data_IF_598021946955
#
_entry.id   IF_598021946955
#
_cell.length_a   1.000
_cell.length_b   1.000
_cell.length_c   1.000
_cell.angle_alpha   90.00
_cell.angle_beta   90.00
_cell.angle_gamma   90.00
#
_symmetry.space_group_name_H-M   'P 1'
#
loop_
_entity.id
_entity.type
_entity.pdbx_description
1 polymer ?
#
# COMPACT_ATOMS: atom_id res chain seq x y z
N UNK A 1 -14.06 -5.73 -10.34
CA UNK A 1 -14.05 -7.25 -9.36
C UNK A 1 -15.06 -6.45 -8.39
N UNK A 2 -14.21 -5.72 -7.38
CA UNK A 2 -15.42 -5.58 -6.10
C UNK A 2 -16.33 -4.81 -6.65
N UNK A 3 -16.71 -3.46 -8.06
CA UNK A 3 -17.92 -3.44 -7.65
C UNK A 3 -18.67 -4.09 -8.72
N UNK A 4 -18.41 -5.14 -9.30
CA UNK A 4 -19.06 -6.02 -10.10
C UNK A 4 -19.14 -5.97 -11.32
N UNK A 5 -18.66 -4.47 -11.81
CA UNK A 5 -18.20 -4.00 -13.39
C UNK A 5 -17.22 -3.80 -13.36
N UNK A 6 -17.18 -2.79 -14.55
CA UNK A 6 -15.79 -2.25 -14.99
C UNK A 6 -16.18 -0.89 -15.35
N UNK A 7 -16.02 -0.24 -14.25
CA UNK A 7 -16.12 1.02 -13.35
C UNK A 7 -14.77 2.13 -13.24
N UNK A 8 -13.65 1.35 -13.25
CA UNK A 8 -12.28 1.74 -13.07
C UNK A 8 -11.52 1.53 -14.35
N UNK A 9 -11.05 2.83 -14.49
CA UNK A 9 -10.20 2.68 -16.08
C UNK A 9 -8.83 2.19 -15.91
N UNK A 10 -8.49 1.23 -16.50
CA UNK A 10 -7.27 0.05 -16.65
C UNK A 10 -6.53 0.64 -17.42
N UNK A 11 -5.40 1.28 -16.79
CA UNK A 11 -4.21 1.67 -17.74
C UNK A 11 -3.28 0.56 -17.46
N UNK A 12 -2.46 0.54 -18.96
CA UNK A 12 -1.36 -0.19 -19.15
C UNK A 12 -0.16 0.51 -19.09
N UNK A 13 -0.45 1.39 -18.89
CA UNK A 13 0.85 2.38 -19.26
C UNK A 13 1.06 3.28 -18.51
N UNK A 14 1.80 3.55 -17.34
CA UNK A 14 2.76 4.17 -15.93
C UNK A 14 3.16 5.30 -16.66
N UNK A 15 2.33 5.71 -17.36
CA UNK A 15 3.10 7.61 -17.99
C UNK A 15 2.29 8.69 -16.18
N UNK A 16 3.51 8.92 -15.66
CA UNK A 16 3.26 9.12 -14.29
C UNK A 16 2.73 10.77 -14.18
N UNK A 17 2.46 11.16 -12.69
CA UNK A 17 2.68 12.46 -12.57
C UNK A 17 1.12 13.37 -11.83
N UNK A 18 0.27 12.15 -12.04
CA UNK A 18 -0.52 12.78 -11.09
C UNK A 18 -1.45 11.46 -10.16
N UNK A 19 -1.59 11.91 -8.71
CA UNK A 19 -2.36 10.96 -8.33
C UNK A 19 -3.60 11.17 -8.06
N UNK A 20 -4.44 10.94 -8.90
CA UNK A 20 -5.88 10.90 -8.90
C UNK A 20 -5.77 9.82 -8.12
N UNK A 21 -7.14 10.05 -7.25
CA UNK A 21 -8.19 9.23 -6.32
C UNK A 21 -9.49 9.28 -6.93
N UNK A 22 -10.18 7.89 -7.34
CA UNK A 22 -11.69 8.12 -7.40
C UNK A 22 -12.08 7.15 -6.64
N UNK A 23 -13.30 7.60 -6.12
CA UNK A 23 -14.33 6.72 -5.27
C UNK A 23 -15.33 6.04 -5.58
N UNK A 24 -15.33 4.82 -5.24
CA UNK A 24 -16.56 3.91 -6.01
C UNK A 24 -17.29 3.17 -4.11
N UNK A 25 -18.75 3.77 -4.33
CA UNK A 25 -19.32 2.36 -3.34
C UNK A 25 -19.90 0.94 -4.02
N UNK A 26 -19.12 0.21 -3.15
CA UNK A 26 -19.24 -1.05 -3.18
C UNK A 26 -20.09 -1.99 -1.83
N UNK A 27 -20.55 -3.08 -2.03
CA UNK A 27 -21.49 -4.19 -1.28
C UNK A 27 -20.28 -5.05 -1.11
N UNK A 28 -20.58 -5.14 0.10
CA UNK A 28 -19.25 -6.46 0.47
C UNK A 28 -19.36 -7.50 1.63
N UNK A 29 -19.77 -8.34 1.29
CA UNK A 29 -21.08 -9.43 2.20
C UNK A 29 -22.21 -8.74 2.60
N UNK A 30 -22.88 -7.98 1.79
CA UNK A 30 -23.88 -6.93 2.89
C UNK A 30 -23.76 -6.04 3.41
N UNK A 31 -22.58 -5.38 3.47
CA UNK A 31 -22.01 -4.06 3.80
C UNK A 31 -21.60 -3.10 3.12
N UNK A 32 -21.72 -1.90 3.28
CA UNK A 32 -21.75 -1.02 2.17
C UNK A 32 -20.11 -0.32 2.81
N UNK A 33 -19.27 -0.42 1.61
CA UNK A 33 -18.17 0.44 1.54
C UNK A 33 -17.44 1.82 0.38
N UNK A 34 -17.18 2.66 0.87
CA UNK A 34 -16.63 3.39 -0.10
C UNK A 34 -15.01 2.94 -0.48
N UNK A 35 -14.46 2.67 -1.40
CA UNK A 35 -13.50 2.14 -1.94
C UNK A 35 -13.10 3.08 -3.22
N UNK A 36 -11.61 3.98 -2.49
CA UNK A 36 -10.63 4.60 -3.10
C UNK A 36 -9.36 4.18 -3.66
N UNK A 37 -9.66 4.11 -4.62
CA UNK A 37 -8.79 3.39 -5.73
C UNK A 37 -7.78 5.13 -6.19
N UNK A 38 -6.76 4.69 -6.28
CA UNK A 38 -5.66 5.72 -6.38
C UNK A 38 -4.50 5.00 -7.29
N UNK A 39 -3.99 6.32 -8.20
CA UNK A 39 -3.06 6.23 -8.58
C UNK A 39 -1.69 5.88 -8.37
N UNK A 40 -1.04 4.67 -8.86
CA UNK A 40 0.19 4.09 -7.71
C UNK A 40 1.31 5.31 -7.77
N UNK A 41 1.80 4.73 -6.67
CA UNK A 41 2.69 5.81 -5.80
C UNK A 41 3.90 5.41 -6.50
N UNK A 42 4.79 5.86 -7.29
CA UNK A 42 6.13 5.44 -8.41
C UNK A 42 6.04 4.86 -8.58
N UNK A 43 5.77 3.95 -10.04
CA UNK A 43 6.08 3.12 -11.14
C UNK A 43 7.46 3.48 -12.24
N UNK A 44 8.00 4.57 -11.81
CA UNK A 44 8.93 4.80 -12.48
C UNK A 44 10.18 5.69 -12.26
N UNK A 45 10.08 7.16 -11.48
CA UNK A 45 11.13 7.93 -11.41
C UNK A 45 11.82 8.09 -9.72
N UNK A 46 12.99 7.99 -9.64
CA UNK A 46 13.33 7.74 -8.19
C UNK A 46 13.63 9.71 -7.87
N UNK A 47 13.38 10.19 -8.55
CA UNK A 47 13.27 11.70 -8.21
C UNK A 47 12.29 12.17 -7.00
N UNK A 48 12.96 12.79 -6.09
CA UNK A 48 12.62 13.49 -4.98
C UNK A 48 11.23 13.95 -4.99
N UNK A 49 11.53 15.01 -5.92
CA UNK A 49 9.99 15.80 -6.28
C UNK A 49 8.85 14.93 -6.28
N UNK A 50 8.89 14.17 -7.02
CA UNK A 50 7.50 13.37 -7.40
C UNK A 50 7.34 12.33 -6.40
N UNK A 51 7.77 12.10 -5.25
CA UNK A 51 7.91 11.51 -3.72
C UNK A 51 7.18 12.12 -2.92
N UNK A 52 7.78 13.74 -2.93
CA UNK A 52 6.83 14.55 -2.32
C UNK A 52 5.29 15.14 -2.83
N UNK A 53 5.03 15.17 -4.13
CA UNK A 53 4.19 15.47 -4.43
C UNK A 53 3.01 13.70 -4.57
N UNK A 54 3.38 12.89 -4.45
CA UNK A 54 2.65 11.60 -4.17
C UNK A 54 2.26 11.36 -2.73
N UNK A 55 3.01 11.83 -1.65
CA UNK A 55 2.57 11.60 0.19
C UNK A 55 1.59 12.97 0.09
N UNK A 56 1.87 13.91 -0.66
CA UNK A 56 1.10 15.47 -0.25
C UNK A 56 -0.67 14.96 -0.86
N UNK A 57 -0.19 14.45 -2.37
CA UNK A 57 -2.10 14.22 -2.48
C UNK A 57 -2.34 13.34 -1.82
N UNK A 58 -1.69 11.43 -1.13
CA UNK A 58 -2.43 10.77 -0.59
C UNK A 58 -2.66 11.47 0.72
N UNK A 59 -1.55 12.64 1.41
CA UNK A 59 -2.59 13.64 2.84
C UNK A 59 -3.46 14.02 2.57
N UNK A 60 -4.59 14.51 0.99
CA UNK A 60 -5.09 15.44 0.66
C UNK A 60 -6.68 14.31 0.61
N UNK A 61 -5.92 13.34 -0.06
CA UNK A 61 -6.93 12.37 -0.01
C UNK A 61 -7.68 11.68 1.77
N UNK A 62 -6.85 11.50 2.09
CA UNK A 62 -6.93 10.66 3.68
C UNK A 62 -7.58 11.53 4.17
N UNK A 63 -7.37 13.12 4.55
CA UNK A 63 -7.83 13.82 5.15
C UNK A 63 -8.89 14.35 4.77
N UNK A 64 -9.66 14.53 3.63
CA UNK A 64 -10.86 14.31 2.52
C UNK A 64 -12.06 13.29 3.31
N UNK A 65 -11.43 12.34 3.56
CA UNK A 65 -12.15 10.37 3.61
C UNK A 65 -12.91 11.35 4.91
N UNK A 66 -14.58 11.39 4.65
CA UNK A 66 -15.35 11.68 6.01
C UNK A 66 -15.35 10.65 6.90
N UNK A 67 -15.64 10.36 7.56
CA UNK A 67 -15.56 8.96 8.56
C UNK A 67 -14.60 8.27 8.79
N UNK A 68 -13.41 8.78 8.19
CA UNK A 68 -11.76 8.16 8.41
C UNK A 68 -11.45 6.66 7.59
N UNK A 69 -10.29 6.07 7.93
CA UNK A 69 -10.04 5.19 6.87
C UNK A 69 -10.17 3.66 7.56
N UNK A 70 -10.41 2.84 6.97
CA UNK A 70 -11.08 1.26 8.20
C UNK A 70 -9.58 0.30 7.46
N UNK A 71 -8.91 0.64 6.55
CA UNK A 71 -8.60 -0.46 5.53
C UNK A 71 -7.79 -0.02 4.46
N UNK A 72 -6.23 -0.07 4.60
CA UNK A 72 -5.38 -0.08 3.37
C UNK A 72 -5.16 -1.35 3.02
N UNK A 73 -5.84 -1.43 1.13
CA UNK A 73 -5.23 -2.69 0.65
C UNK A 73 -4.26 -2.40 -0.35
N UNK A 74 -3.06 -2.99 0.24
CA UNK A 74 -2.29 -2.33 -0.41
C UNK A 74 -1.65 -3.34 -1.61
N UNK A 75 -2.02 -3.46 -3.09
CA UNK A 75 -1.73 -3.92 -4.21
C UNK A 75 -0.62 -4.10 -4.60
N UNK A 76 -0.04 -5.60 -5.36
CA UNK A 76 1.60 -6.11 -5.47
C UNK A 76 1.02 -6.67 -6.58
N UNK A 77 1.93 -7.14 -7.51
CA UNK A 77 1.89 -7.70 -8.28
C UNK A 77 3.12 -9.07 -8.55
N UNK A 78 2.83 -10.18 -8.22
CA UNK A 78 3.55 -11.26 -7.91
C UNK A 78 4.41 -11.43 -9.51
N UNK A 79 6.08 -11.83 -9.60
CA UNK A 79 6.46 -13.12 -8.37
C UNK A 79 7.51 -11.99 -7.26
N UNK A 80 7.77 -10.56 -7.99
CA UNK A 80 9.02 -10.10 -7.35
C UNK A 80 8.53 -9.03 -6.36
N UNK A 81 9.05 -9.35 -4.92
CA UNK A 81 8.60 -7.89 -3.91
C UNK A 81 10.03 -7.08 -4.47
N UNK A 82 9.20 -5.93 -5.18
CA UNK A 82 10.22 -5.10 -5.23
C UNK A 82 10.93 -4.03 -4.38
N UNK A 83 11.85 -3.19 -4.38
CA UNK A 83 12.37 -2.59 -3.34
C UNK A 83 11.23 -1.12 -3.00
N UNK A 84 10.43 -0.61 -4.02
CA UNK A 84 9.79 0.09 -4.55
C UNK A 84 8.43 0.06 -3.46
N UNK A 85 8.25 -1.13 -3.54
CA UNK A 85 6.85 -2.02 -2.28
C UNK A 85 7.27 -1.99 -1.21
N UNK A 86 8.61 -2.08 -0.66
CA UNK A 86 8.99 -2.45 0.84
C UNK A 86 9.11 -0.57 1.04
N UNK A 87 9.56 0.37 0.11
CA UNK A 87 9.49 1.64 0.31
C UNK A 87 8.44 2.14 0.82
N UNK A 88 6.81 1.81 -0.55
CA UNK A 88 5.97 2.42 -0.21
C UNK A 88 5.00 1.97 1.00
N UNK A 89 5.38 0.35 1.40
CA UNK A 89 4.74 -0.07 2.70
C UNK A 89 5.58 0.64 4.07
N UNK A 90 6.28 1.11 4.05
CA UNK A 90 6.53 1.72 5.07
C UNK A 90 5.98 2.65 5.75
N UNK A 91 6.06 3.77 4.15
CA UNK A 91 5.76 5.42 3.75
C UNK A 91 4.07 5.25 4.23
N UNK A 92 3.66 3.93 3.95
CA UNK A 92 1.83 3.76 4.09
C UNK A 92 1.92 3.11 5.88
N UNK A 93 2.21 2.42 6.25
CA UNK A 93 2.17 1.80 7.85
C UNK A 93 2.34 2.42 8.48
N UNK A 94 4.05 3.31 8.42
CA UNK A 94 4.43 4.18 9.28
C UNK A 94 4.06 5.51 9.59
N UNK A 95 4.05 5.92 8.56
CA UNK A 95 4.16 7.30 8.13
C UNK A 95 2.80 7.99 8.05
N UNK A 96 2.04 7.53 6.71
CA UNK A 96 0.67 7.94 6.31
C UNK A 96 -0.83 6.91 7.48
N UNK A 97 -0.53 5.95 8.00
CA UNK A 97 -1.57 5.43 8.73
C UNK A 97 -1.09 5.45 10.12
N UNK A 98 0.11 5.66 10.44
CA UNK A 98 0.74 5.81 11.86
C UNK A 98 0.40 3.97 12.67
N UNK A 99 -0.05 3.70 11.66
CA UNK A 99 0.35 2.61 12.48
C UNK A 99 -1.53 2.00 13.14
N UNK A 100 -1.72 3.15 12.54
CA UNK A 100 -3.66 2.77 12.90
C UNK A 100 -4.61 2.06 12.22
N UNK A 101 -4.09 2.05 11.07
CA UNK A 101 -4.82 1.29 9.85
C UNK A 101 -4.44 -0.06 9.95
N UNK A 102 -5.22 -0.83 9.44
CA UNK A 102 -4.85 -2.23 9.40
C UNK A 102 -4.43 -2.31 7.82
N UNK A 103 -3.24 -2.73 7.62
CA UNK A 103 -2.81 -2.99 5.68
C UNK A 103 -3.01 -4.71 5.78
N UNK A 104 -3.74 -4.74 4.67
CA UNK A 104 -3.99 -6.28 4.01
C UNK A 104 -3.30 -6.07 2.62
N UNK A 105 -2.42 -7.14 2.37
CA UNK A 105 -2.27 -7.03 0.75
C UNK A 105 -2.55 -7.61 0.20
N UNK A 106 -3.19 -7.23 -0.91
CA UNK A 106 -3.25 -8.12 -2.57
C UNK A 106 -2.35 -8.41 -3.46
N UNK A 107 -2.02 -9.71 -3.87
CA UNK A 107 -1.34 -10.17 -4.70
C UNK A 107 -2.07 -10.47 -5.92
N UNK A 108 -1.56 -10.04 -6.55
CA UNK A 108 -2.05 -10.12 -8.48
C UNK A 108 -1.01 -10.83 -10.01
N UNK A 109 -1.53 -11.39 -10.40
CA UNK A 109 -0.56 -11.68 -11.54
C UNK A 109 -0.40 -13.13 -11.06
N UNK A 110 -1.00 -13.75 -10.47
CA UNK A 110 -1.63 -15.53 -10.17
C UNK A 110 -2.30 -16.12 -10.97
N UNK A 111 -3.01 -15.62 -12.09
CA UNK A 111 -3.84 -16.33 -13.16
C UNK A 111 -3.24 -17.92 -13.62
N UNK A 112 -1.70 -17.80 -13.58
CA UNK A 112 -1.26 -19.36 -13.99
C UNK A 112 -0.71 -19.65 -13.01
N UNK A 113 -0.89 -20.00 -11.58
CA UNK A 113 -0.97 -20.91 -10.88
C UNK A 113 -1.45 -21.72 -10.94
N UNK A 114 -1.00 -23.28 -10.39
CA UNK A 114 -1.98 -24.02 -10.40
C UNK A 114 -2.96 -23.78 -8.95
N UNK A 115 -2.53 -23.32 -7.89
CA UNK A 115 -3.32 -22.74 -7.05
C UNK A 115 -2.99 -21.19 -6.69
N UNK A 116 -3.78 -19.83 -6.67
CA UNK A 116 -3.64 -18.70 -6.29
C UNK A 116 -2.50 -18.89 -5.12
N UNK A 117 -3.31 -19.22 -4.16
CA UNK A 117 -2.56 -19.41 -2.62
C UNK A 117 -1.20 -20.02 -2.50
N UNK A 118 -0.61 -20.98 -3.84
CA UNK A 118 0.89 -21.52 -3.39
C UNK A 118 1.96 -20.31 -3.08
N UNK A 119 1.77 -19.57 -3.99
CA UNK A 119 2.62 -18.34 -3.92
C UNK A 119 2.92 -17.86 -2.87
N UNK A 120 1.64 -17.52 -2.23
CA UNK A 120 1.86 -17.06 -0.20
C UNK A 120 2.76 -17.85 0.27
N UNK A 121 2.29 -19.27 0.21
CA UNK A 121 2.84 -20.23 1.27
C UNK A 121 4.91 -19.81 1.04
N UNK A 122 5.07 -20.46 0.01
CA UNK A 122 6.97 -19.72 -0.56
C UNK A 122 6.98 -18.89 -0.20
N UNK A 123 6.30 -17.60 -0.35
CA UNK A 123 6.93 -16.30 -0.10
C UNK A 123 6.96 -15.32 1.02
N UNK A 124 5.96 -15.74 2.01
CA UNK A 124 5.57 -15.15 2.98
C UNK A 124 6.74 -14.82 3.90
N UNK A 125 7.32 -15.39 4.29
CA UNK A 125 8.77 -15.65 4.64
C UNK A 125 10.16 -14.41 4.30
N UNK A 126 9.43 -13.96 2.81
CA UNK A 126 9.79 -13.00 2.51
C UNK A 126 9.95 -11.40 2.79
N UNK A 127 8.17 -11.75 3.12
CA UNK A 127 7.84 -10.39 3.45
C UNK A 127 8.38 -9.49 4.79
N UNK A 128 8.54 -10.86 5.94
CA UNK A 128 8.70 -10.83 7.16
C UNK A 128 10.32 -10.59 7.21
N UNK A 129 11.13 -11.05 6.64
CA UNK A 129 12.11 -10.21 6.16
C UNK A 129 12.59 -9.07 5.95
N UNK A 130 11.82 -8.15 4.84
CA UNK A 130 11.70 -7.26 5.05
C UNK A 130 10.79 -6.12 5.60
N UNK A 131 10.10 -6.28 7.23
CA UNK A 131 9.38 -5.77 7.69
C UNK A 131 7.90 -6.00 7.31
N UNK A 132 7.55 -6.39 6.52
CA UNK A 132 5.94 -6.27 6.28
C UNK A 132 5.37 -7.31 6.37
N UNK A 133 4.74 -6.87 7.43
CA UNK A 133 3.82 -7.43 8.65
C UNK A 133 2.22 -7.45 8.39
N UNK A 134 1.37 -8.02 6.92
CA UNK A 134 -0.02 -7.41 6.85
C UNK A 134 -0.78 -8.02 8.06
N UNK A 135 -2.31 -7.51 7.95
CA UNK A 135 -3.45 -8.05 8.73
C UNK A 135 -3.68 -9.10 8.04
N UNK A 136 -3.54 -9.45 6.58
CA UNK A 136 -3.84 -10.25 5.86
C UNK A 136 -3.83 -10.05 4.39
N UNK A 137 -3.50 -11.10 3.56
CA UNK A 137 -3.36 -11.33 2.49
C UNK A 137 -4.29 -11.63 1.72
N UNK A 138 -4.86 -11.80 -0.39
CA UNK A 138 -5.34 -12.24 -1.08
C UNK A 138 -4.47 -12.40 -1.93
N UNK A 139 -4.27 -13.86 -2.89
CA UNK A 139 -3.66 -13.85 -3.81
C UNK A 139 -4.82 -14.35 -4.99
N UNK A 140 -4.64 -13.56 -5.74
CA UNK A 140 -6.10 -13.07 -6.92
C UNK A 140 -5.87 -13.14 -8.06
N UNK A 141 -5.97 -13.60 -8.82
CA UNK A 141 -6.35 -13.47 -10.75
C UNK A 141 -7.61 -12.25 -10.78
N UNK A 142 -6.73 -10.62 -11.50
CA UNK A 142 -7.68 -9.62 -11.10
C UNK A 142 -7.95 -9.47 -12.55
N UNK A 143 -7.98 -10.11 -13.91
CA UNK A 143 -8.48 -10.52 -14.85
C UNK A 143 -9.10 -11.56 -15.17
N UNK A 144 -10.37 -11.57 -15.68
CA UNK A 144 -10.90 -12.64 -16.45
C UNK A 144 -9.87 -13.74 -17.86
N UNK A 145 -9.35 -12.77 -18.12
CA UNK A 145 -8.46 -13.64 -19.29
C UNK A 145 -8.98 -13.05 -20.24
N UNK A 146 -8.79 -13.32 -21.67
CA UNK A 146 -9.12 -13.65 -23.11
C UNK A 146 -10.60 -14.16 -23.63
N UNK A 147 -11.32 -13.88 -23.77
CA UNK A 147 -13.00 -14.56 -24.20
C UNK A 147 -12.78 -15.44 -25.49
N UNK A 148 -13.23 -16.87 -25.25
CA UNK A 148 -13.21 -17.75 -26.19
C UNK A 148 -14.25 -18.59 -26.36
N UNK A 149 -15.35 -17.95 -27.37
CA UNK A 149 -16.49 -19.28 -27.30
C UNK A 149 -17.61 -18.71 -26.53
N UNK A 150 -17.66 -17.65 -25.62
CA UNK A 150 -18.57 -17.10 -24.80
C UNK A 150 -18.52 -17.48 -23.16
N UNK A 151 -16.49 -18.21 -23.22
CA UNK A 151 -16.65 -18.07 -21.66
C UNK A 151 -14.89 -17.19 -21.85
N UNK A 152 -14.63 -17.05 -20.37
CA UNK A 152 -13.49 -16.41 -20.43
C UNK A 152 -12.56 -17.37 -19.85
N UNK A 153 -11.78 -17.50 -20.12
CA UNK A 153 -10.00 -18.44 -19.91
C UNK A 153 -9.96 -18.53 -18.17
N UNK A 154 -10.33 -17.05 -17.33
CA UNK A 154 -9.86 -16.99 -16.23
C UNK A 154 -10.92 -16.95 -14.64
N UNK A 155 -12.19 -16.95 -15.41
CA UNK A 155 -13.58 -16.71 -14.76
C UNK A 155 -13.91 -17.37 -13.24
N UNK A 156 -13.45 -18.56 -13.04
CA UNK A 156 -13.46 -19.36 -12.15
C UNK A 156 -12.44 -18.61 -11.12
N UNK A 157 -11.17 -18.56 -11.22
CA UNK A 157 -10.29 -17.85 -10.44
C UNK A 157 -10.40 -16.31 -9.92
N UNK A 158 -10.97 -15.44 -11.46
CA UNK A 158 -11.52 -14.35 -11.12
C UNK A 158 -12.99 -14.27 -10.05
N UNK A 159 -13.75 -15.08 -10.03
CA UNK A 159 -15.14 -14.93 -9.08
C UNK A 159 -14.52 -15.70 -7.41
N UNK A 160 -13.40 -16.53 -7.14
CA UNK A 160 -12.93 -16.89 -6.00
C UNK A 160 -11.84 -15.72 -5.81
N UNK A 161 -11.33 -14.81 -6.30
CA UNK A 161 -10.50 -13.74 -6.07
C UNK A 161 -11.64 -12.44 -5.83
N UNK A 162 -12.83 -12.61 -6.18
CA UNK A 162 -13.86 -11.53 -5.45
C UNK A 162 -13.96 -12.03 -4.02
N UNK A 163 -14.50 -13.34 -4.20
CA UNK A 163 -14.69 -13.64 -2.74
C UNK A 163 -13.75 -13.38 -1.66
N UNK A 164 -12.25 -14.16 -2.24
CA UNK A 164 -11.40 -13.71 -1.40
C UNK A 164 -11.14 -12.13 -0.89
N UNK A 165 -11.01 -11.13 -1.96
CA UNK A 165 -10.87 -10.01 -1.36
C UNK A 165 -11.98 -9.69 -0.73
N UNK A 166 -13.19 -9.83 -0.79
CA UNK A 166 -14.26 -9.90 0.06
C UNK A 166 -14.36 -10.21 1.43
N UNK A 167 -14.09 -11.29 1.35
CA UNK A 167 -13.63 -12.07 3.07
C UNK A 167 -12.61 -11.26 3.40
N UNK A 168 -11.58 -11.46 2.85
CA UNK A 168 -10.59 -9.97 3.43
C UNK A 168 -10.64 -8.80 3.92
N UNK A 169 -11.76 -7.76 3.40
CA UNK A 169 -12.00 -6.65 3.61
C UNK A 169 -12.62 -6.99 5.08
N UNK A 170 -14.18 -7.37 4.83
CA UNK A 170 -14.26 -8.29 6.43
C UNK A 170 -14.25 -8.78 7.61
N UNK A 171 -12.94 -8.86 7.52
CA UNK A 171 -12.09 -9.57 8.34
C UNK A 171 -10.75 -8.57 8.90
N UNK A 172 -10.35 -7.60 8.29
CA UNK A 172 -9.31 -6.75 8.26
C UNK A 172 -10.00 -4.92 8.57
N UNK A 173 -10.79 -5.50 7.78
CA UNK A 173 -11.52 -3.50 8.19
C UNK A 173 -12.15 -3.14 9.64
N UNK A 174 -11.34 -2.08 9.88
CA UNK A 174 -11.77 -1.60 11.37
C UNK A 174 -12.84 -1.10 11.52
N UNK A 175 -14.01 -1.90 12.44
CA UNK A 175 -15.55 -1.65 12.53
C UNK A 175 -15.84 -0.19 13.01
N UNK A 176 -14.53 0.82 13.81
CA UNK A 176 -14.54 2.25 13.72
C UNK A 176 -13.12 2.84 13.31
N UNK A 177 -13.44 3.47 11.85
CA UNK A 177 -12.57 3.88 10.98
C UNK A 177 -11.29 4.55 11.82
N UNK A 178 -10.45 5.03 11.70
CA UNK A 178 -9.14 5.57 11.97
C UNK A 178 -9.40 7.37 11.01
N UNK A 179 -10.16 8.19 11.77
CA UNK A 179 -10.15 9.34 11.34
C UNK A 179 -8.57 10.39 11.62
N UNK A 180 -8.31 11.16 10.76
CA UNK A 180 -6.99 11.44 10.65
C UNK A 180 -6.34 12.71 11.56
N UNK A 181 -6.17 12.50 12.57
CA UNK A 181 -6.05 14.37 12.92
C UNK A 181 -4.65 15.11 12.28
N UNK A 182 -6.19 15.99 11.64
CA UNK A 182 -5.43 16.54 10.58
C UNK A 182 -4.15 17.75 10.96
N UNK A 183 -3.90 18.18 11.91
CA UNK A 183 -3.41 19.42 12.30
C UNK A 183 -1.89 18.46 12.95
N UNK A 184 -2.08 17.57 13.88
CA UNK A 184 -1.64 16.36 14.44
C UNK A 184 -0.32 15.52 13.90
N UNK A 185 -1.07 14.95 12.29
CA UNK A 185 -0.60 14.42 11.52
C UNK A 185 0.32 15.40 10.66
N UNK A 186 0.24 16.35 10.04
CA UNK A 186 0.79 17.38 9.51
C UNK A 186 2.15 17.87 10.47
N UNK A 187 2.37 18.12 11.81
CA UNK A 187 2.95 18.10 12.52
C UNK A 187 3.87 16.86 12.94
N UNK A 188 3.20 15.80 12.82
CA UNK A 188 4.09 14.55 13.25
C UNK A 188 5.21 13.78 11.93
N UNK A 189 3.90 13.81 11.11
CA UNK A 189 4.40 12.81 9.70
C UNK A 189 4.91 13.86 9.07
N UNK A 190 4.65 15.41 8.58
CA UNK A 190 5.42 16.10 7.85
C UNK A 190 6.54 16.49 8.18
N UNK A 191 6.85 16.51 9.66
CA UNK A 191 8.25 16.61 10.06
C UNK A 191 9.17 15.38 9.82
N UNK A 192 8.39 14.23 10.37
CA UNK A 192 9.09 13.10 10.25
C UNK A 192 9.92 12.95 8.57
N UNK A 193 9.07 13.50 7.49
CA UNK A 193 9.43 13.01 5.94
C UNK A 193 10.30 13.93 5.81
N UNK A 194 10.23 15.60 6.10
CA UNK A 194 11.35 16.22 6.15
C UNK A 194 12.49 16.02 7.21
N UNK A 195 12.53 15.80 8.11
CA UNK A 195 13.66 15.52 9.11
C UNK A 195 14.11 14.27 8.49
N UNK A 196 14.12 12.79 7.79
CA UNK A 196 14.57 11.75 7.83
C UNK A 196 15.55 12.26 6.08
N UNK A 197 14.73 12.70 5.54
CA UNK A 197 15.58 13.01 3.92
C UNK A 197 16.20 14.36 4.45
N UNK A 198 16.60 15.02 4.97
CA UNK A 198 17.17 16.11 5.24
C UNK A 198 18.49 15.50 6.17
N UNK A 199 18.50 14.69 7.10
CA UNK A 199 19.61 14.15 7.94
C UNK A 199 19.85 12.97 7.42
N UNK A 200 19.58 11.91 6.66
CA UNK A 200 19.58 10.79 5.90
C UNK A 200 19.27 10.23 7.03
N UNK A 201 18.42 8.55 6.36
CA UNK A 201 17.78 6.88 6.91
C UNK A 201 19.03 6.70 8.33
N UNK A 202 19.98 6.52 8.49
CA UNK A 202 20.90 6.23 8.99
C UNK A 202 21.22 7.01 10.26
N UNK A 203 20.79 8.29 10.51
CA UNK A 203 20.84 10.04 10.81
C UNK A 203 19.84 9.48 12.18
N UNK A 204 18.92 9.35 11.25
CA UNK A 204 17.32 9.35 11.47
C UNK A 204 16.74 8.50 13.01
N UNK A 205 17.50 6.90 12.14
CA UNK A 205 17.20 6.43 13.20
C UNK A 205 18.16 5.95 14.45
N UNK A 206 19.30 6.51 14.17
CA UNK A 206 19.73 6.51 15.68
C UNK A 206 19.00 7.66 16.34
N UNK A 207 18.66 8.54 16.32
CA UNK A 207 17.66 9.45 16.62
C UNK A 207 16.68 8.96 17.52
N UNK A 208 15.90 8.31 16.63
CA UNK A 208 14.60 7.84 16.82
C UNK A 208 15.05 6.42 17.99
N UNK A 209 15.93 5.69 17.48
CA UNK A 209 15.46 3.90 18.47
C UNK A 209 16.57 4.67 19.35
N UNK A 210 17.37 5.24 19.53
CA UNK A 210 18.59 5.33 20.12
C UNK A 210 18.35 6.71 21.28
N UNK A 211 17.53 7.14 20.91
CA UNK A 211 17.44 9.01 21.69
C UNK A 211 18.63 9.69 21.68
N UNK A 212 19.66 9.22 20.51
CA UNK A 212 20.82 10.21 20.47
C UNK A 212 20.45 12.21 19.43
N UNK A 213 21.18 12.39 20.00
CA UNK A 213 20.89 14.05 19.84
C UNK A 213 21.12 13.99 18.06
N UNK A 214 20.67 14.93 17.19
CA UNK A 214 21.00 15.23 15.99
C UNK A 214 23.04 15.02 15.81
N UNK A 215 23.44 16.19 16.65
CA UNK A 215 24.60 15.94 16.44
C UNK A 215 25.64 14.83 16.95
N UNK A 216 25.21 14.23 17.88
CA UNK A 216 25.72 12.62 18.40
C UNK A 216 25.71 12.25 16.89
N UNK A 217 24.38 11.91 16.88
CA UNK A 217 24.24 11.21 15.11
C UNK A 217 24.75 10.86 14.34
N UNK A 218 24.88 12.34 13.90
CA UNK A 218 25.85 13.00 12.49
C UNK A 218 27.39 12.98 13.34
N UNK A 219 28.15 12.59 14.04
CA UNK A 219 29.17 12.61 14.52
C UNK A 219 29.67 11.01 14.01
N UNK A 220 28.87 10.61 15.16
CA UNK A 220 29.05 8.83 15.21
C UNK A 220 28.83 8.27 13.72
N UNK A 221 27.90 8.32 12.69
CA UNK A 221 27.64 8.31 11.15
C UNK A 221 28.89 8.94 10.51
N UNK A 222 29.90 9.85 10.93
CA UNK A 222 30.74 10.52 10.07
C UNK A 222 32.62 9.35 10.78
N UNK A 223 32.04 9.29 11.95
CA UNK A 223 33.36 7.84 12.29
C UNK A 223 33.05 6.60 11.71
N UNK A 224 31.81 6.40 11.37
CA UNK A 224 31.85 4.84 10.67
C UNK A 224 32.23 4.64 9.29
N UNK A 225 32.21 6.11 8.14
CA UNK A 225 32.61 6.46 7.17
C UNK A 225 33.70 6.47 6.81
N UNK A 226 34.93 6.57 7.85
CA UNK A 226 36.20 7.21 7.73
C UNK A 226 36.79 5.45 8.39
N UNK A 227 36.42 4.71 8.30
CA UNK A 227 36.88 3.70 8.47
C UNK A 227 36.75 2.35 7.73
#
# INVERSE_FOLDING_TARGET
MLAGEDVADIASTSTGCTFQSRSYRVMVAGSSFTIFDTAGLNEGDPRTIEKFNAVRQLYKLITSIDGGVSLLLFCMRAPRIKESNIQNWRLFHEIICAEKVPIAIIITGLENEGSMDNWWVGNRDNFEHQGMRPAGHACITATRGKEKGGQYLFAEEYAESKEKVQKLIMKCALRKPWTVPKIQWFAETGILCFKKEIMGKEIFEMMQKCGMSEEDAKELARNMKGV
#
